data_IF_774752225264
#
_entry.id   IF_774752225264
#
_cell.length_a   1.000
_cell.length_b   1.000
_cell.length_c   1.000
_cell.angle_alpha   90.00
_cell.angle_beta   90.00
_cell.angle_gamma   90.00
#
_symmetry.space_group_name_H-M   'P 1'
#
loop_
_entity.id
_entity.type
_entity.pdbx_description
1 polymer ?
#
# COMPACT_ATOMS: atom_id res chain seq x y z
N UNK A 1 -23.83 11.43 -49.32
CA UNK A 1 -23.61 10.33 -48.87
C UNK A 1 -22.25 9.66 -48.44
N UNK A 2 -21.12 11.06 -48.87
CA UNK A 2 -19.41 11.12 -48.79
C UNK A 2 -19.75 11.78 -47.01
N UNK A 3 -20.32 12.61 -47.09
CA UNK A 3 -20.34 14.05 -45.87
C UNK A 3 -20.77 12.84 -44.72
N UNK A 4 -21.98 11.86 -44.56
CA UNK A 4 -22.61 11.14 -43.71
C UNK A 4 -21.05 10.10 -42.74
N UNK A 5 -20.49 9.54 -44.01
CA UNK A 5 -19.08 8.68 -43.69
C UNK A 5 -18.07 9.52 -43.08
N UNK A 6 -17.99 10.93 -43.34
CA UNK A 6 -17.11 11.48 -42.83
C UNK A 6 -16.91 12.03 -41.33
N UNK A 7 -19.07 12.26 -40.79
CA UNK A 7 -19.26 12.44 -39.90
C UNK A 7 -19.20 11.28 -38.56
N UNK A 8 -19.18 10.02 -38.80
CA UNK A 8 -19.18 8.92 -37.94
C UNK A 8 -17.53 8.65 -38.11
N UNK A 9 -16.85 9.08 -39.02
CA UNK A 9 -15.43 8.51 -38.81
C UNK A 9 -14.89 9.76 -37.72
N UNK A 10 -15.41 11.14 -38.41
CA UNK A 10 -14.50 12.05 -36.98
C UNK A 10 -14.96 11.76 -35.33
N UNK A 11 -16.58 11.06 -35.18
CA UNK A 11 -16.73 10.95 -34.18
C UNK A 11 -16.23 9.70 -33.67
N UNK A 12 -16.04 8.45 -34.27
CA UNK A 12 -15.00 6.99 -34.02
C UNK A 12 -13.93 7.94 -33.84
N UNK A 13 -12.87 8.55 -34.50
CA UNK A 13 -11.62 9.20 -33.75
C UNK A 13 -11.82 9.91 -32.84
N UNK A 14 -13.35 10.86 -32.42
CA UNK A 14 -13.16 11.83 -31.10
C UNK A 14 -12.97 10.53 -30.41
N UNK A 15 -14.06 9.73 -29.93
CA UNK A 15 -14.32 8.75 -29.11
C UNK A 15 -12.51 7.87 -28.69
N UNK A 16 -12.50 7.35 -29.97
CA UNK A 16 -10.74 6.66 -29.72
C UNK A 16 -9.57 7.64 -29.21
N UNK A 17 -9.80 8.52 -29.78
CA UNK A 17 -8.27 9.33 -29.12
C UNK A 17 -8.43 9.87 -27.92
N UNK A 18 -10.08 10.05 -27.66
CA UNK A 18 -10.08 10.33 -25.88
C UNK A 18 -9.89 9.27 -24.68
N UNK A 19 -10.47 7.99 -25.43
CA UNK A 19 -10.32 6.77 -24.87
C UNK A 19 -8.28 6.72 -24.48
N UNK A 20 -7.95 6.30 -25.81
CA UNK A 20 -6.09 6.37 -25.54
C UNK A 20 -5.75 7.22 -24.26
N UNK A 21 -6.61 8.49 -24.38
CA UNK A 21 -5.52 9.21 -23.72
C UNK A 21 -5.97 9.31 -22.37
N UNK A 22 -7.46 9.25 -21.94
CA UNK A 22 -7.68 8.67 -20.50
C UNK A 22 -7.14 7.17 -20.05
N UNK A 23 -6.76 6.42 -21.11
CA UNK A 23 -6.50 5.06 -20.55
C UNK A 23 -5.08 4.99 -19.97
N UNK A 24 -3.97 6.01 -20.91
CA UNK A 24 -2.38 6.15 -20.84
C UNK A 24 -2.54 7.28 -19.56
N UNK A 25 -3.03 7.99 -19.24
CA UNK A 25 -3.06 9.04 -18.06
C UNK A 25 -3.32 8.17 -16.95
N UNK A 26 -4.33 7.34 -16.56
CA UNK A 26 -4.81 6.07 -15.67
C UNK A 26 -3.64 5.39 -15.35
N UNK A 27 -3.33 4.67 -16.47
CA UNK A 27 -2.36 3.72 -16.35
C UNK A 27 -0.23 4.16 -15.91
N UNK A 28 -0.37 5.66 -16.34
CA UNK A 28 0.86 6.40 -16.06
C UNK A 28 0.57 7.17 -15.15
N UNK A 29 -0.52 7.46 -13.89
CA UNK A 29 -0.45 7.66 -12.94
C UNK A 29 -0.36 6.69 -12.13
N UNK A 30 -1.18 5.56 -12.10
CA UNK A 30 -0.96 4.05 -11.24
C UNK A 30 0.00 3.95 -10.91
N UNK A 31 1.08 3.87 -11.93
CA UNK A 31 2.42 3.35 -12.33
C UNK A 31 3.24 4.39 -11.28
N UNK A 32 3.11 5.28 -11.57
CA UNK A 32 3.94 6.46 -10.96
C UNK A 32 3.31 6.69 -9.79
N UNK A 33 2.40 6.64 -9.06
CA UNK A 33 1.91 6.37 -7.98
C UNK A 33 2.36 4.99 -7.10
N UNK A 34 2.48 4.12 -8.02
CA UNK A 34 3.08 2.43 -7.47
C UNK A 34 4.59 3.35 -7.02
N UNK A 35 5.18 3.85 -8.23
CA UNK A 35 6.68 3.87 -8.07
C UNK A 35 6.95 4.71 -6.49
N UNK A 36 6.15 6.09 -6.47
CA UNK A 36 6.43 6.93 -5.60
C UNK A 36 6.55 6.04 -4.43
N UNK A 37 5.47 5.24 -4.09
CA UNK A 37 4.57 4.05 -2.92
C UNK A 37 5.74 3.63 -2.85
N UNK A 38 6.81 2.77 -3.61
CA UNK A 38 7.97 2.17 -3.15
C UNK A 38 9.76 2.48 -2.79
N UNK A 39 9.38 4.21 -3.72
CA UNK A 39 10.19 5.07 -3.17
C UNK A 39 10.91 5.40 -1.65
N UNK A 40 8.90 5.66 -1.43
CA UNK A 40 8.84 5.73 0.11
C UNK A 40 8.20 5.25 0.36
N UNK A 41 8.75 3.75 0.78
CA UNK A 41 7.90 3.02 1.35
C UNK A 41 7.63 3.06 2.85
N UNK A 42 6.27 3.40 2.63
CA UNK A 42 5.26 3.33 3.98
C UNK A 42 5.56 1.94 4.55
N UNK A 43 6.71 2.06 5.83
CA UNK A 43 7.12 1.31 6.77
C UNK A 43 6.38 0.74 7.97
N UNK A 44 5.07 1.10 7.51
CA UNK A 44 3.81 1.12 8.04
C UNK A 44 2.34 0.26 7.53
N UNK A 45 2.74 -0.41 6.32
CA UNK A 45 1.59 -1.06 5.34
C UNK A 45 1.82 -2.78 6.79
N UNK A 46 2.68 -2.86 7.32
CA UNK A 46 1.91 -4.34 8.22
C UNK A 46 0.85 -3.16 9.48
N UNK A 47 0.49 -2.69 9.18
CA UNK A 47 -0.98 -1.73 10.35
C UNK A 47 -1.70 -1.64 9.44
N UNK A 48 -2.54 -2.24 8.35
CA UNK A 48 -4.04 -2.45 8.74
C UNK A 48 -4.62 -3.07 7.21
N UNK A 49 -4.64 -4.18 7.56
CA UNK A 49 -6.01 -5.05 6.27
C UNK A 49 -6.67 -3.60 6.11
N UNK A 50 -7.20 -3.48 5.28
CA UNK A 50 -8.34 -2.88 4.59
C UNK A 50 -9.51 -3.35 5.51
N UNK A 51 -10.09 -2.67 6.82
CA UNK A 51 -11.36 -2.58 7.32
C UNK A 51 -12.27 -3.81 6.61
N UNK A 52 -12.01 -5.02 7.19
CA UNK A 52 -13.29 -6.01 7.48
C UNK A 52 -12.99 -6.22 9.28
N UNK A 53 -14.02 -6.11 9.73
CA UNK A 53 -14.57 -6.38 11.18
C UNK A 53 -14.18 -5.68 11.99
N UNK A 54 -15.24 -5.04 12.44
CA UNK A 54 -15.77 -4.02 13.95
C UNK A 54 -15.31 -5.42 14.72
N UNK A 55 -14.51 -5.09 16.34
CA UNK A 55 -14.99 -5.40 17.71
C UNK A 55 -13.44 -5.76 18.55
N UNK A 56 -13.82 -4.95 19.34
CA UNK A 56 -13.87 -5.11 20.84
C UNK A 56 -12.03 -4.69 21.05
N UNK A 57 -12.31 -3.96 22.26
CA UNK A 57 -11.83 -3.89 23.41
C UNK A 57 -10.58 -5.01 24.19
N UNK A 58 -9.12 -3.70 24.23
CA UNK A 58 -8.68 -4.04 25.88
C UNK A 58 -6.99 -3.07 25.54
N UNK A 59 -7.50 -2.24 26.00
CA UNK A 59 -6.20 -1.14 26.10
C UNK A 59 -5.11 -1.07 26.68
N UNK A 60 -5.48 -2.09 28.10
CA UNK A 60 -4.81 -2.31 29.15
C UNK A 60 -3.56 -3.08 28.88
N UNK A 61 -3.83 -4.67 28.79
CA UNK A 61 -2.73 -5.56 28.51
C UNK A 61 -1.81 -5.16 27.33
N UNK A 62 -2.34 -4.24 26.57
CA UNK A 62 -1.03 -4.17 25.45
C UNK A 62 0.28 -3.28 25.71
N UNK A 63 -0.05 -2.57 27.07
CA UNK A 63 1.18 -1.37 27.58
C UNK A 63 2.15 -2.24 28.02
N UNK A 64 2.16 -3.80 28.51
CA UNK A 64 3.08 -4.30 28.96
C UNK A 64 3.45 -5.23 28.41
N UNK A 65 2.56 -5.80 26.79
CA UNK A 65 3.31 -6.17 25.68
C UNK A 65 4.28 -5.30 25.01
N UNK A 66 3.89 -4.36 24.69
CA UNK A 66 4.60 -3.04 24.15
C UNK A 66 6.11 -2.90 25.06
N UNK A 67 5.59 -2.73 26.06
CA UNK A 67 7.11 -2.44 26.95
C UNK A 67 8.12 -3.42 26.81
N UNK A 68 7.89 -4.97 26.83
CA UNK A 68 8.63 -5.93 26.71
C UNK A 68 9.11 -5.94 24.95
N UNK A 69 8.03 -5.88 24.02
CA UNK A 69 8.61 -6.04 23.08
C UNK A 69 9.46 -5.17 22.21
N UNK A 70 9.40 -3.74 23.57
CA UNK A 70 10.61 -2.74 22.81
C UNK A 70 11.59 -2.53 23.53
N UNK A 71 11.73 -3.14 24.49
CA UNK A 71 13.24 -3.68 25.10
C UNK A 71 13.81 -4.62 24.32
N UNK A 72 13.19 -5.49 24.20
CA UNK A 72 13.76 -7.02 23.09
C UNK A 72 13.80 -6.38 21.74
N UNK A 73 13.07 -5.38 21.27
CA UNK A 73 13.73 -5.14 19.44
C UNK A 73 15.25 -4.59 19.89
N UNK A 74 15.12 -3.51 20.74
CA UNK A 74 16.45 -2.44 21.46
C UNK A 74 17.76 -3.11 21.34
N UNK A 75 17.22 -4.26 22.33
CA UNK A 75 18.54 -5.67 22.56
C UNK A 75 18.85 -5.95 21.22
N UNK A 76 17.88 -6.35 20.43
CA UNK A 76 18.17 -7.57 19.18
C UNK A 76 19.02 -6.78 18.34
N UNK A 77 18.65 -5.44 18.23
CA UNK A 77 19.37 -3.81 17.02
C UNK A 77 20.46 -4.44 17.59
N UNK A 78 20.64 -3.56 19.15
CA UNK A 78 22.15 -3.43 19.14
C UNK A 78 23.11 -4.68 19.30
N UNK A 79 22.50 -6.19 19.69
CA UNK A 79 23.17 -7.14 19.42
C UNK A 79 23.29 -8.00 17.90
N UNK A 80 22.50 -7.46 17.29
CA UNK A 80 22.00 -7.82 15.39
C UNK A 80 22.53 -6.83 14.72
N UNK A 81 23.30 -5.54 15.19
CA UNK A 81 23.72 -4.64 14.16
C UNK A 81 22.42 -4.34 13.04
N UNK A 82 21.51 -4.18 13.90
CA UNK A 82 20.06 -4.15 12.96
C UNK A 82 19.82 -5.07 11.97
N UNK A 83 20.08 -6.53 11.71
CA UNK A 83 19.86 -7.46 10.80
C UNK A 83 19.16 -8.69 11.36
N UNK A 84 18.62 -8.34 12.82
CA UNK A 84 17.78 -9.62 13.40
C UNK A 84 16.29 -8.67 13.28
N UNK A 85 15.20 -9.75 13.17
CA UNK A 85 14.28 -9.23 13.90
C UNK A 85 12.90 -10.41 14.67
N UNK A 86 12.48 -9.69 15.41
CA UNK A 86 11.67 -10.64 16.28
C UNK A 86 10.30 -11.37 15.65
N UNK A 87 10.38 -12.56 15.61
CA UNK A 87 9.54 -12.78 14.76
C UNK A 87 8.80 -14.38 16.17
N UNK A 88 9.17 -14.58 16.67
CA UNK A 88 7.81 -15.09 18.12
C UNK A 88 8.59 -14.85 19.57
N UNK A 89 7.75 -14.41 20.68
CA UNK A 89 8.87 -14.22 21.84
C UNK A 89 7.27 -15.11 22.70
N UNK A 90 8.11 -16.09 23.73
CA UNK A 90 7.66 -17.13 24.28
C UNK A 90 8.34 -17.33 25.66
N UNK A 91 7.71 -16.85 26.97
CA UNK A 91 8.05 -16.98 28.20
C UNK A 91 8.18 -18.48 28.76
N UNK A 92 9.42 -19.08 28.94
CA UNK A 92 9.11 -20.16 29.18
C UNK A 92 9.24 -20.30 30.73
N UNK A 93 8.15 -20.68 31.79
CA UNK A 93 8.19 -20.58 33.20
C UNK A 93 9.23 -21.63 33.91
#
# INVERSE_FOLDING_TARGET
MEDMNMALTLMAVGMTTVFLMLFLVVTGGNAIIAFVNRFVPEEEAKVKPALSGAKGSSATSALDDIRKMAVLTAAVQQVTQGRGRITKVEIRK
#
